data_IF_766174124897
#
_entry.id   IF_766174124897
#
_cell.length_a   1.000
_cell.length_b   1.000
_cell.length_c   1.000
_cell.angle_alpha   90.00
_cell.angle_beta   90.00
_cell.angle_gamma   90.00
#
_symmetry.space_group_name_H-M   'P 1'
#
loop_
_entity.id
_entity.type
_entity.pdbx_description
1 polymer ?
#
# COMPACT_ATOMS: atom_id res chain seq x y z
N UNK A 1 -20.66 5.27 4.16
CA UNK A 1 -20.65 6.39 3.15
C UNK A 1 -19.00 6.53 2.65
N UNK A 2 -18.95 6.92 1.29
CA UNK A 2 -17.63 6.79 0.40
C UNK A 2 -17.57 8.04 -0.11
N UNK A 3 -16.64 8.76 0.18
CA UNK A 3 -16.01 10.25 -0.38
C UNK A 3 -14.59 9.29 -1.13
N UNK A 4 -14.42 10.04 -2.06
CA UNK A 4 -13.17 10.25 -3.17
C UNK A 4 -12.13 11.28 -3.05
N UNK A 5 -11.38 11.91 -2.82
CA UNK A 5 -11.02 13.08 -2.64
C UNK A 5 -9.64 12.97 -3.48
N UNK A 6 -9.06 14.03 -4.14
CA UNK A 6 -8.03 13.89 -5.27
C UNK A 6 -7.44 14.95 -4.24
N UNK A 7 -5.66 14.87 -4.13
CA UNK A 7 -4.69 15.56 -3.72
C UNK A 7 -4.74 17.05 -4.77
N UNK A 8 -4.66 17.94 -3.25
CA UNK A 8 -4.80 19.16 -3.30
C UNK A 8 -6.22 19.57 -3.29
N UNK A 9 -7.36 18.92 -3.85
CA UNK A 9 -8.47 18.90 -3.46
C UNK A 9 -9.25 19.08 -2.26
N UNK A 10 -10.32 19.58 -1.71
CA UNK A 10 -11.66 19.29 -1.24
C UNK A 10 -12.78 18.96 -1.49
N UNK A 11 -13.14 17.56 -0.83
CA UNK A 11 -14.39 17.12 -0.94
C UNK A 11 -15.41 17.02 0.07
N UNK A 12 -16.84 17.51 0.10
CA UNK A 12 -17.98 17.44 1.08
C UNK A 12 -18.90 16.61 0.50
N UNK A 13 -19.20 15.65 -0.54
CA UNK A 13 -19.88 14.91 -1.15
C UNK A 13 -19.21 13.38 -1.11
N UNK A 14 -19.93 12.55 -0.80
CA UNK A 14 -19.95 11.22 -0.68
C UNK A 14 -21.00 10.26 -1.12
N UNK A 15 -20.30 8.97 -1.61
CA UNK A 15 -21.82 8.24 -2.03
C UNK A 15 -22.53 7.42 -0.65
N UNK A 16 -23.63 7.35 -0.94
CA UNK A 16 -24.15 5.92 -0.02
C UNK A 16 -24.11 5.11 -0.03
N UNK A 17 -24.48 3.77 0.17
CA UNK A 17 -24.79 2.82 -0.11
C UNK A 17 -25.47 2.26 -1.68
N UNK A 18 -26.65 2.96 -1.82
CA UNK A 18 -26.93 2.79 -2.98
C UNK A 18 -26.75 3.96 -4.32
N UNK A 19 -25.61 3.87 -4.41
CA UNK A 19 -24.81 5.35 -4.99
C UNK A 19 -25.32 6.12 -5.38
N UNK A 20 -25.78 6.93 -4.42
CA UNK A 20 -26.24 8.23 -4.39
C UNK A 20 -25.76 9.40 -3.66
N UNK A 21 -24.95 10.54 -4.53
CA UNK A 21 -24.57 11.17 -4.16
C UNK A 21 -24.70 12.10 -3.24
N UNK A 22 -24.60 12.64 -1.74
CA UNK A 22 -25.14 13.24 -0.80
C UNK A 22 -24.11 13.92 -0.04
N UNK A 23 -24.41 15.43 -0.25
CA UNK A 23 -23.67 15.96 0.71
C UNK A 23 -23.44 16.03 2.00
N UNK A 24 -22.54 16.38 2.52
CA UNK A 24 -21.89 15.40 4.45
C UNK A 24 -22.09 17.13 4.81
N UNK A 25 -21.77 17.25 5.71
CA UNK A 25 -21.54 18.47 6.83
C UNK A 25 -20.07 18.52 7.35
N UNK A 26 -19.39 17.85 6.86
CA UNK A 26 -18.06 17.35 6.56
C UNK A 26 -17.24 17.60 5.71
N UNK A 27 -16.29 18.39 5.36
CA UNK A 27 -15.23 18.86 4.50
C UNK A 27 -14.01 17.95 4.24
N UNK A 28 -13.86 17.07 3.33
CA UNK A 28 -11.76 17.08 3.48
C UNK A 28 -11.33 16.98 2.47
N UNK A 29 -9.76 17.99 2.64
CA UNK A 29 -8.81 17.94 1.75
C UNK A 29 -7.91 17.04 1.96
N UNK A 30 -7.49 16.50 0.91
CA UNK A 30 -6.52 15.55 0.79
C UNK A 30 -5.29 16.27 0.72
N UNK A 31 -4.09 16.57 1.34
CA UNK A 31 -3.21 17.62 1.19
C UNK A 31 -1.98 16.78 0.28
N UNK A 32 -1.74 15.57 0.88
CA UNK A 32 -0.96 14.41 -0.10
C UNK A 32 -1.14 13.21 0.55
N UNK A 33 -0.62 12.02 -0.49
CA UNK A 33 -1.08 10.60 -0.70
C UNK A 33 0.09 9.95 -0.92
N UNK A 34 0.12 9.11 0.02
CA UNK A 34 1.86 8.82 0.00
C UNK A 34 1.07 7.06 0.28
N UNK A 35 2.66 6.51 -0.73
CA UNK A 35 2.16 4.67 -0.40
C UNK A 35 4.04 4.43 -0.06
N UNK A 36 4.01 3.59 0.78
CA UNK A 36 5.18 2.69 0.95
C UNK A 36 4.55 1.55 0.78
N UNK A 37 5.89 1.12 -0.30
CA UNK A 37 6.05 -0.52 -0.73
C UNK A 37 6.92 -1.24 -0.17
N UNK A 38 6.75 -2.29 -0.24
CA UNK A 38 7.99 -3.27 0.28
C UNK A 38 9.33 -3.14 -0.87
N UNK A 39 10.33 -3.51 -0.25
CA UNK A 39 11.47 -3.91 -1.57
C UNK A 39 11.51 -4.43 -2.81
N UNK A 40 12.07 -4.02 -3.54
CA UNK A 40 12.01 -5.02 -5.03
C UNK A 40 12.44 -6.71 -4.86
N UNK A 41 11.54 -7.57 -5.21
CA UNK A 41 11.65 -8.48 -5.67
C UNK A 41 12.04 -9.73 -6.11
N UNK A 42 13.02 -10.61 -6.60
CA UNK A 42 13.69 -11.04 -7.91
C UNK A 42 12.92 -12.36 -7.70
N UNK A 43 12.91 -12.97 -8.12
CA UNK A 43 12.45 -14.62 -8.86
C UNK A 43 12.36 -15.08 -9.95
N UNK A 44 13.26 -16.12 -10.43
CA UNK A 44 12.91 -17.26 -11.23
C UNK A 44 11.99 -17.85 -11.75
N UNK A 45 11.80 -17.53 -13.22
CA UNK A 45 10.26 -18.21 -13.39
C UNK A 45 10.72 -18.96 -14.79
N UNK A 46 9.87 -19.43 -14.85
CA UNK A 46 9.54 -20.38 -16.47
C UNK A 46 9.04 -20.46 -17.58
N UNK A 47 9.74 -19.72 -18.51
CA UNK A 47 9.50 -18.41 -19.17
C UNK A 47 8.03 -19.06 -20.30
N UNK A 48 8.18 -20.87 -20.14
CA UNK A 48 7.17 -21.07 -21.01
C UNK A 48 5.53 -21.17 -19.74
N UNK A 49 5.48 -21.49 -18.96
CA UNK A 49 4.46 -21.39 -17.81
C UNK A 49 4.37 -20.02 -16.80
N UNK A 50 4.91 -19.02 -17.22
CA UNK A 50 5.53 -17.73 -16.10
C UNK A 50 5.43 -18.30 -14.60
N UNK A 51 5.57 -19.27 -14.35
CA UNK A 51 5.35 -19.95 -12.70
C UNK A 51 6.97 -19.53 -12.13
N UNK A 52 6.84 -19.28 -10.97
CA UNK A 52 7.95 -18.89 -10.17
C UNK A 52 8.37 -20.76 -9.94
N UNK A 53 9.67 -20.21 -9.85
CA UNK A 53 11.14 -21.32 -9.80
C UNK A 53 11.60 -21.74 -7.83
N UNK A 54 11.18 -22.71 -7.50
CA UNK A 54 10.13 -24.10 -8.02
C UNK A 54 8.90 -23.70 -8.02
N UNK A 55 8.32 -24.29 -8.69
CA UNK A 55 6.53 -24.10 -8.94
C UNK A 55 5.69 -24.00 -7.50
N UNK A 56 5.96 -24.64 -6.66
CA UNK A 56 5.43 -24.94 -5.83
C UNK A 56 5.77 -23.94 -4.28
N UNK A 57 6.78 -23.29 -4.47
CA UNK A 57 7.11 -22.51 -3.14
C UNK A 57 8.54 -21.75 -4.14
N UNK A 58 8.19 -20.73 -4.91
CA UNK A 58 9.27 -19.79 -5.59
C UNK A 58 10.15 -19.24 -4.56
N UNK A 59 11.66 -19.64 -5.05
CA UNK A 59 12.40 -19.14 -4.39
C UNK A 59 12.78 -17.01 -4.74
N UNK A 60 12.59 -16.52 -3.66
CA UNK A 60 12.56 -14.49 -3.46
C UNK A 60 13.85 -14.27 -2.78
N UNK A 61 14.31 -13.63 -3.75
CA UNK A 61 15.27 -12.45 -3.57
C UNK A 61 14.72 -11.21 -2.58
N UNK A 62 14.74 -10.47 -1.57
CA UNK A 62 14.27 -9.32 -1.35
C UNK A 62 15.80 -8.15 -1.71
N UNK A 63 15.51 -7.42 -2.33
CA UNK A 63 16.96 -6.39 -2.57
C UNK A 63 17.23 -6.13 -1.30
N UNK A 64 18.51 -6.06 -0.79
CA UNK A 64 19.41 -5.84 -0.03
C UNK A 64 19.90 -3.98 -0.26
N UNK A 65 20.05 -4.31 -1.85
CA UNK A 65 21.32 -3.04 -2.04
C UNK A 65 22.36 -3.87 -3.23
N UNK A 66 22.85 -2.78 -3.80
CA UNK A 66 23.92 -2.63 -4.52
C UNK A 66 25.47 -2.82 -4.34
N UNK A 67 25.71 -4.43 -5.14
CA UNK A 67 26.91 -5.08 -4.31
C UNK A 67 26.85 -6.23 -3.87
N UNK A 68 25.61 -6.79 -3.75
CA UNK A 68 25.21 -7.38 -2.63
C UNK A 68 25.24 -8.91 -4.24
N UNK A 69 24.90 -10.15 -3.72
CA UNK A 69 24.97 -11.45 -4.39
C UNK A 69 24.18 -12.09 -4.05
N UNK A 70 23.64 -13.26 -4.33
CA UNK A 70 21.99 -14.01 -4.04
C UNK A 70 22.63 -15.00 -4.60
N UNK A 71 21.93 -16.45 -4.03
CA UNK A 71 21.98 -17.75 -4.67
C UNK A 71 20.41 -18.01 -4.80
N UNK A 72 19.62 -17.84 -6.28
CA UNK A 72 18.43 -18.64 -6.69
C UNK A 72 18.31 -19.78 -7.52
N UNK A 73 18.11 -21.30 -6.60
CA UNK A 73 18.31 -22.43 -7.86
C UNK A 73 19.53 -22.50 -8.15
N UNK A 74 20.60 -22.62 -7.77
CA UNK A 74 22.09 -22.59 -8.21
C UNK A 74 22.20 -21.29 -9.29
N UNK A 75 21.79 -20.17 -9.86
CA UNK A 75 22.33 -19.21 -10.47
C UNK A 75 22.21 -18.30 -9.20
N UNK A 76 24.05 -17.92 -9.18
CA UNK A 76 24.38 -16.25 -8.60
C UNK A 76 23.79 -15.16 -9.28
N UNK A 77 23.17 -14.16 -8.55
CA UNK A 77 22.66 -13.16 -9.18
C UNK A 77 23.81 -11.91 -8.09
N UNK A 78 24.28 -11.09 -8.89
CA UNK A 78 25.20 -10.18 -8.60
C UNK A 78 23.93 -8.98 -8.64
N UNK A 79 23.62 -7.96 -7.69
CA UNK A 79 23.62 -6.95 -7.99
C UNK A 79 24.45 -5.75 -8.46
N UNK A 80 24.41 -5.36 -9.48
CA UNK A 80 25.30 -4.25 -10.28
C UNK A 80 25.11 -2.64 -9.96
N UNK A 81 23.37 -2.64 -10.25
CA UNK A 81 23.37 -1.16 -10.07
C UNK A 81 21.64 -1.21 -9.49
N UNK A 82 21.67 -0.13 -8.83
CA UNK A 82 19.91 0.15 -8.82
C UNK A 82 19.38 1.15 -9.30
N UNK A 83 18.05 1.21 -9.77
CA UNK A 83 17.33 2.78 -10.41
C UNK A 83 16.20 2.71 -9.56
N UNK A 84 15.86 3.58 -8.70
CA UNK A 84 14.56 2.94 -8.19
C UNK A 84 13.39 3.96 -8.66
N UNK A 85 13.80 5.02 -9.48
CA UNK A 85 13.09 5.37 -10.22
C UNK A 85 13.58 5.84 -11.91
N UNK A 86 13.39 4.68 -12.39
CA UNK A 86 13.55 4.71 -14.21
C UNK A 86 12.63 4.42 -14.90
N UNK A 87 12.93 4.98 -16.33
CA UNK A 87 12.30 4.39 -17.68
C UNK A 87 12.94 3.36 -18.41
N UNK A 88 12.25 2.67 -18.83
CA UNK A 88 12.51 1.38 -19.60
C UNK A 88 12.70 1.79 -21.16
N UNK A 89 13.68 1.56 -21.55
CA UNK A 89 13.50 1.71 -22.49
C UNK A 89 14.42 0.70 -23.61
N UNK A 90 13.84 0.25 -25.17
CA UNK A 90 14.33 -0.58 -25.88
C UNK A 90 15.06 -0.08 -26.47
N UNK A 91 16.32 -0.67 -27.30
CA UNK A 91 16.79 -0.56 -28.87
C UNK A 91 16.22 -2.00 -29.21
N UNK A 92 16.53 -2.15 -30.33
CA UNK A 92 16.63 -3.12 -31.45
C UNK A 92 16.53 -4.43 -30.62
N UNK A 93 17.19 -4.79 -29.97
CA UNK A 93 18.05 -5.70 -29.12
C UNK A 93 17.60 -6.45 -27.62
N UNK A 94 18.14 -5.06 -26.83
CA UNK A 94 18.29 -5.14 -25.46
C UNK A 94 17.08 -4.06 -25.09
N UNK A 95 16.51 -4.33 -23.68
CA UNK A 95 16.12 -3.39 -22.75
C UNK A 95 16.86 -2.81 -21.72
N UNK A 96 16.70 -1.51 -21.59
CA UNK A 96 17.75 -0.81 -20.49
C UNK A 96 17.17 0.24 -19.69
N UNK A 97 17.76 0.45 -18.59
CA UNK A 97 17.24 1.53 -17.71
C UNK A 97 17.93 3.03 -17.59
N UNK A 98 17.17 4.06 -17.45
CA UNK A 98 17.71 5.20 -17.69
C UNK A 98 16.72 5.62 -16.78
N UNK A 99 17.56 7.05 -15.48
CA UNK A 99 16.53 7.81 -14.31
C UNK A 99 15.93 8.40 -15.16
N UNK A 100 14.31 8.86 -14.09
CA UNK A 100 13.70 9.06 -14.92
C UNK A 100 12.71 9.63 -13.56
N UNK A 101 12.42 10.71 -13.63
CA UNK A 101 11.48 11.34 -11.94
C UNK A 101 10.12 11.76 -12.20
N UNK A 102 9.64 11.86 -13.18
CA UNK A 102 8.07 11.75 -13.73
C UNK A 102 7.16 10.75 -13.13
N UNK A 103 6.20 11.29 -13.04
CA UNK A 103 4.50 10.30 -13.08
C UNK A 103 4.99 9.02 -13.62
N UNK A 104 5.06 7.75 -13.48
CA UNK A 104 4.97 6.22 -13.73
C UNK A 104 6.01 5.93 -14.02
N UNK A 105 7.30 6.19 -13.12
CA UNK A 105 8.91 5.96 -12.79
C UNK A 105 8.72 3.97 -12.86
N UNK A 106 9.45 3.60 -12.81
CA UNK A 106 9.78 2.27 -12.27
C UNK A 106 11.02 1.65 -11.44
N UNK A 107 10.83 0.86 -10.69
CA UNK A 107 12.22 -0.14 -10.29
C UNK A 107 12.91 -0.21 -11.39
N UNK A 108 14.34 -0.52 -11.28
CA UNK A 108 15.15 -1.32 -12.69
C UNK A 108 16.25 -1.36 -11.98
N UNK A 109 16.57 -2.88 -11.88
CA UNK A 109 17.87 -3.19 -11.22
C UNK A 109 19.09 -3.82 -11.96
N UNK A 110 19.90 -3.77 -12.29
CA UNK A 110 21.17 -3.95 -13.06
C UNK A 110 21.75 -5.35 -12.54
N UNK A 111 21.48 -6.81 -13.10
CA UNK A 111 22.36 -7.87 -12.41
C UNK A 111 23.27 -8.75 -13.80
N UNK A 112 24.04 -9.19 -12.86
CA UNK A 112 24.78 -10.08 -13.03
C UNK A 112 24.18 -11.49 -12.94
N UNK A 113 23.83 -12.49 -14.11
CA UNK A 113 23.93 -14.26 -13.60
C UNK A 113 24.49 -14.99 -14.17
N UNK A 114 24.85 -15.57 -13.40
CA UNK A 114 26.24 -16.86 -13.75
C UNK A 114 25.71 -18.24 -13.07
N UNK A 115 25.94 -19.04 -13.39
CA UNK A 115 26.06 -20.56 -12.63
C UNK A 115 26.95 -21.41 -13.30
N UNK A 116 27.45 -22.67 -12.70
CA UNK A 116 28.91 -23.31 -13.10
C UNK A 116 28.38 -24.23 -14.50
N UNK A 117 27.28 -24.19 -14.98
CA UNK A 117 26.82 -24.84 -16.20
C UNK A 117 27.09 -23.74 -17.70
N UNK A 118 27.06 -22.27 -17.13
CA UNK A 118 27.00 -21.58 -17.98
C UNK A 118 28.33 -20.91 -18.12
N UNK A 119 28.49 -20.90 -19.58
CA UNK A 119 30.02 -20.16 -20.16
C UNK A 119 30.27 -19.21 -20.33
N UNK A 120 29.07 -18.68 -19.97
CA UNK A 120 29.38 -16.93 -19.94
C UNK A 120 28.40 -16.49 -18.81
N UNK A 121 28.35 -15.28 -18.12
CA UNK A 121 27.55 -14.58 -17.35
C UNK A 121 26.62 -14.05 -18.23
N UNK A 122 25.17 -13.64 -17.78
CA UNK A 122 24.24 -12.81 -18.20
C UNK A 122 24.00 -11.36 -17.41
N UNK A 123 24.09 -10.40 -18.37
CA UNK A 123 24.10 -9.22 -17.73
C UNK A 123 22.75 -8.61 -18.28
N UNK A 124 22.19 -7.83 -17.57
CA UNK A 124 20.86 -7.09 -18.12
C UNK A 124 20.08 -6.20 -16.87
N UNK A 125 18.99 -5.67 -17.49
CA UNK A 125 18.31 -4.62 -16.37
C UNK A 125 17.35 -5.81 -16.12
N UNK A 126 16.29 -6.14 -15.16
CA UNK A 126 15.37 -6.27 -14.56
C UNK A 126 14.45 -5.61 -14.45
N UNK A 127 13.04 -5.31 -14.37
CA UNK A 127 12.02 -4.56 -13.91
C UNK A 127 10.72 -4.52 -13.36
N UNK A 128 9.97 -4.34 -12.51
CA UNK A 128 8.53 -4.55 -12.65
C UNK A 128 7.98 -3.46 -13.69
N UNK A 129 8.40 -2.29 -14.19
CA UNK A 129 7.34 -2.26 -15.06
C UNK A 129 6.78 -0.72 -14.14
N UNK A 130 5.47 -1.07 -14.92
CA UNK A 130 4.70 0.47 -14.53
C UNK A 130 3.32 0.42 -15.59
N UNK A 131 2.10 1.16 -15.32
CA UNK A 131 1.37 1.87 -16.02
C UNK A 131 2.04 2.53 -17.26
N UNK A 132 3.10 3.04 -17.40
CA UNK A 132 3.84 3.52 -18.12
C UNK A 132 4.52 3.01 -18.81
N UNK A 133 5.79 2.20 -18.13
CA UNK A 133 6.60 1.29 -18.62
C UNK A 133 6.66 0.00 -18.78
N UNK A 134 6.57 -0.67 -20.00
CA UNK A 134 6.46 -2.40 -19.75
C UNK A 134 7.97 -3.09 -18.53
N UNK A 135 7.22 -4.50 -17.71
CA UNK A 135 8.25 -5.09 -17.26
C UNK A 135 9.37 -5.45 -18.64
N UNK A 136 10.32 -5.16 -17.16
CA UNK A 136 11.92 -5.92 -18.07
C UNK A 136 12.22 -7.30 -17.21
N UNK A 137 12.76 -8.14 -18.69
CA UNK A 137 12.98 -9.81 -17.67
C UNK A 137 14.07 -9.57 -18.44
N UNK A 138 15.15 -10.60 -17.58
CA UNK A 138 16.86 -11.25 -18.03
C UNK A 138 16.54 -12.56 -17.97
N UNK A 139 16.42 -12.77 -19.16
CA UNK A 139 16.39 -14.22 -19.80
C UNK A 139 17.91 -14.43 -19.74
N UNK A 140 18.09 -15.86 -18.80
CA UNK A 140 18.50 -16.44 -18.38
C UNK A 140 19.38 -18.00 -19.60
N UNK A 141 18.13 -18.33 -19.79
CA UNK A 141 18.26 -19.14 -21.10
C UNK A 141 16.65 -19.37 -22.16
N UNK A 142 16.56 -20.57 -22.74
CA UNK A 142 15.37 -20.53 -23.11
C UNK A 142 13.98 -20.95 -22.38
N UNK A 143 14.14 -21.46 -21.40
CA UNK A 143 13.76 -21.87 -20.22
C UNK A 143 13.50 -21.19 -18.93
N UNK A 144 14.24 -20.29 -18.83
CA UNK A 144 14.28 -19.60 -17.30
C UNK A 144 14.61 -18.48 -17.66
N UNK A 145 13.74 -17.45 -16.37
CA UNK A 145 14.03 -15.75 -16.68
C UNK A 145 13.89 -15.32 -15.50
N UNK A 146 14.40 -14.35 -15.06
CA UNK A 146 14.83 -13.32 -14.13
C UNK A 146 13.75 -12.16 -13.93
N UNK A 147 12.97 -12.44 -12.96
CA UNK A 147 11.54 -11.36 -13.58
C UNK A 147 11.32 -10.10 -12.06
N UNK A 148 11.03 -9.40 -11.62
CA UNK A 148 10.53 -8.22 -10.88
C UNK A 148 9.32 -8.45 -10.27
N UNK A 149 8.85 -9.05 -9.70
CA UNK A 149 7.18 -8.71 -9.58
C UNK A 149 6.77 -7.61 -8.99
N UNK A 150 5.59 -7.11 -9.09
CA UNK A 150 5.01 -6.02 -8.63
C UNK A 150 5.07 -5.60 -7.19
N UNK A 151 5.72 -4.38 -6.63
CA UNK A 151 6.05 -4.60 -5.06
C UNK A 151 4.96 -4.53 -4.35
N UNK A 152 4.51 -4.93 -3.34
CA UNK A 152 3.21 -4.84 -2.44
C UNK A 152 3.24 -3.65 -1.25
N UNK A 153 2.49 -2.96 -1.62
CA UNK A 153 2.15 -1.84 -1.13
C UNK A 153 2.08 -2.50 0.67
N UNK A 154 2.95 -1.71 1.45
CA UNK A 154 3.41 -1.82 2.99
C UNK A 154 2.55 -0.71 3.55
N UNK A 155 2.09 0.06 3.31
CA UNK A 155 1.38 0.79 4.06
C UNK A 155 0.62 2.24 2.65
N UNK A 156 -0.16 2.60 3.24
CA UNK A 156 -0.82 4.12 2.23
C UNK A 156 -1.51 4.93 3.67
N UNK A 157 -1.06 6.52 3.24
CA UNK A 157 -1.51 7.52 4.13
C UNK A 157 -1.60 8.80 4.04
N UNK A 158 -2.77 8.93 4.27
CA UNK A 158 -3.37 10.68 3.66
C UNK A 158 -3.72 11.38 5.22
N UNK A 159 -2.34 12.36 4.07
CA UNK A 159 -2.44 13.73 5.07
C UNK A 159 -3.88 14.60 4.52
N UNK A 160 -4.24 14.88 5.45
CA UNK A 160 -5.46 15.41 5.25
C UNK A 160 -6.07 16.85 6.55
N UNK A 161 -6.89 18.04 6.07
CA UNK A 161 -7.35 19.01 6.91
C UNK A 161 -9.04 18.49 6.84
N UNK A 162 -9.34 18.27 7.98
CA UNK A 162 -10.93 17.87 7.86
C UNK A 162 -11.77 19.37 8.46
N UNK A 163 -12.83 19.71 7.97
CA UNK A 163 -13.55 20.86 8.27
C UNK A 163 -14.93 20.39 8.48
N UNK A 164 -15.36 20.78 9.56
CA UNK A 164 -16.73 20.55 9.98
C UNK A 164 -17.87 21.96 9.86
N UNK A 165 -19.02 21.74 9.79
CA UNK A 165 -19.81 22.73 10.18
C UNK A 165 -20.31 23.37 10.82
N UNK A 166 -19.85 23.23 12.12
CA UNK A 166 -19.57 23.60 13.59
C UNK A 166 -18.43 24.80 13.52
N UNK A 167 -17.66 24.81 12.27
CA UNK A 167 -16.66 25.81 12.05
C UNK A 167 -14.91 25.10 12.89
N UNK A 168 -15.15 23.80 13.29
CA UNK A 168 -14.21 23.07 13.94
C UNK A 168 -13.00 22.64 12.81
N UNK A 169 -11.59 22.69 12.51
CA UNK A 169 -10.75 22.32 11.66
C UNK A 169 -9.69 21.31 12.05
N UNK A 170 -9.20 20.48 11.48
CA UNK A 170 -8.02 19.49 12.06
C UNK A 170 -7.09 18.87 10.82
N UNK A 171 -6.06 19.05 11.11
CA UNK A 171 -5.00 18.51 10.49
C UNK A 171 -4.58 17.18 11.21
N UNK A 172 -4.74 16.24 10.32
CA UNK A 172 -4.49 14.46 10.71
C UNK A 172 -4.06 13.76 9.37
N UNK A 173 -3.55 12.31 9.76
CA UNK A 173 -3.14 11.52 8.80
C UNK A 173 -3.88 10.80 9.20
N UNK A 174 -4.58 10.17 8.40
CA UNK A 174 -5.38 8.96 8.23
C UNK A 174 -4.46 7.69 8.05
N UNK A 175 -4.61 6.44 8.49
CA UNK A 175 -3.97 5.12 7.80
C UNK A 175 -4.93 4.07 7.58
N UNK A 176 -5.19 3.16 7.18
CA UNK A 176 -5.85 2.18 6.93
C UNK A 176 -6.29 1.54 8.37
N UNK A 177 -5.44 1.17 9.34
CA UNK A 177 -5.63 0.99 11.03
C UNK A 177 -5.89 2.25 11.68
N UNK A 178 -5.60 3.23 11.56
CA UNK A 178 -5.84 4.45 12.47
C UNK A 178 -6.97 5.47 11.76
N UNK A 179 -8.26 4.85 12.26
CA UNK A 179 -9.30 6.09 11.93
C UNK A 179 -8.92 7.73 12.52
N UNK A 180 -9.27 8.26 11.52
CA UNK A 180 -9.47 10.06 12.68
C UNK A 180 -11.27 9.91 12.92
N UNK A 181 -11.37 10.55 14.20
CA UNK A 181 -12.43 10.98 14.85
C UNK A 181 -12.35 12.19 15.02
N UNK A 182 -13.76 12.86 14.21
CA UNK A 182 -13.75 14.06 14.66
C UNK A 182 -15.74 14.71 14.82
N UNK A 183 -15.55 15.26 15.50
CA UNK A 183 -17.51 15.54 16.01
C UNK A 183 -17.92 13.88 15.96
N UNK A 184 -19.22 13.69 15.42
CA UNK A 184 -20.27 12.49 15.22
C UNK A 184 -19.78 11.50 14.21
N UNK A 185 -18.40 11.91 13.96
CA UNK A 185 -17.67 10.72 12.41
C UNK A 185 -16.48 10.31 12.66
N UNK A 186 -16.60 8.91 12.73
CA UNK A 186 -15.13 7.98 12.34
C UNK A 186 -14.99 8.24 10.43
N UNK A 187 -13.89 8.39 10.72
CA UNK A 187 -13.47 8.29 9.35
C UNK A 187 -12.16 7.22 8.68
N UNK A 188 -12.33 6.23 8.40
CA UNK A 188 -11.47 4.79 7.96
C UNK A 188 -10.89 5.89 6.44
N UNK A 189 -9.57 5.23 6.25
CA UNK A 189 -9.38 5.27 5.16
C UNK A 189 -9.27 3.74 4.19
N UNK A 190 -9.63 3.34 3.36
CA UNK A 190 -10.98 2.74 2.48
C UNK A 190 -9.51 1.59 1.14
N UNK A 191 -9.40 2.86 0.55
CA UNK A 191 -8.62 2.29 -0.55
C UNK A 191 -7.82 4.06 -1.37
N UNK A 192 -7.83 3.47 -2.70
CA UNK A 192 -6.73 5.01 -3.71
C UNK A 192 -7.13 4.18 -5.42
N UNK A 193 -7.03 4.97 -5.82
CA UNK A 193 -6.71 4.72 -7.00
C UNK A 193 -5.88 3.77 -7.85
N UNK A 194 -5.80 2.04 -7.21
CA UNK A 194 -5.04 1.06 -7.56
C UNK A 194 -4.14 1.31 -8.97
N UNK A 195 -4.55 1.75 -10.10
CA UNK A 195 -4.55 1.51 -11.50
C UNK A 195 -3.24 2.17 -11.50
N UNK A 196 -2.85 3.05 -10.39
CA UNK A 196 -1.88 4.23 -10.84
C UNK A 196 -0.64 3.41 -9.65
N UNK A 197 -1.10 2.75 -8.92
CA UNK A 197 0.00 2.05 -7.87
C UNK A 197 0.52 3.82 -7.14
N UNK A 198 1.41 3.38 -6.75
CA UNK A 198 2.07 4.28 -5.95
C UNK A 198 1.96 6.21 -6.07
N UNK A 199 1.89 6.17 -7.72
CA UNK A 199 1.23 7.09 -8.51
C UNK A 199 -0.14 7.88 -8.39
N UNK A 200 -1.33 7.05 -7.21
CA UNK A 200 -2.19 7.17 -7.07
C UNK A 200 -2.43 9.02 -6.59
N UNK A 201 -2.98 9.83 -7.20
CA UNK A 201 -3.24 10.99 -6.56
C UNK A 201 -4.32 11.20 -5.51
N UNK A 202 -5.22 9.69 -4.94
CA UNK A 202 -6.18 9.71 -4.49
C UNK A 202 -6.30 9.34 -3.83
N UNK A 203 -7.45 9.53 -2.57
CA UNK A 203 -7.75 8.17 -1.10
C UNK A 203 -9.41 8.82 -1.25
N UNK A 204 -9.58 7.14 -0.81
CA UNK A 204 -11.04 7.08 -1.28
C UNK A 204 -10.73 6.40 0.80
N UNK A 205 -11.85 7.34 1.73
CA UNK A 205 -12.57 7.34 2.82
C UNK A 205 -13.91 6.71 2.80
N UNK A 206 -13.75 6.29 4.18
CA UNK A 206 -15.19 5.85 4.62
C UNK A 206 -15.64 6.79 5.41
N UNK A 207 -17.19 6.99 5.49
CA UNK A 207 -16.99 7.91 6.43
C UNK A 207 -18.83 7.28 7.38
N UNK A 208 -18.40 7.43 8.73
CA UNK A 208 -19.37 6.40 9.34
C UNK A 208 -19.91 7.54 10.65
N UNK A 209 -21.44 7.67 10.65
CA UNK A 209 -21.39 8.92 11.79
C UNK A 209 -22.36 8.02 12.77
N UNK A 210 -21.76 8.08 13.67
CA UNK A 210 -22.49 7.75 15.31
C UNK A 210 -22.73 8.80 16.16
N UNK A 211 -23.84 9.09 16.26
CA UNK A 211 -24.28 10.03 17.02
C UNK A 211 -24.96 8.91 18.18
N UNK A 212 -25.48 8.09 18.14
CA UNK A 212 -25.95 7.52 19.82
C UNK A 212 -24.56 6.82 20.58
N UNK A 213 -23.20 7.10 20.58
CA UNK A 213 -21.95 6.99 21.33
C UNK A 213 -22.42 7.51 22.60
N UNK A 214 -22.51 9.18 22.37
CA UNK A 214 -22.64 9.90 23.90
C UNK A 214 -23.56 8.99 25.03
N UNK A 215 -25.32 8.48 24.05
CA UNK A 215 -25.97 8.07 24.81
C UNK A 215 -25.50 6.70 25.41
N UNK A 216 -24.99 5.89 24.68
CA UNK A 216 -24.33 4.28 25.00
C UNK A 216 -23.25 4.80 26.26
N UNK A 217 -22.80 5.39 26.19
CA UNK A 217 -21.88 6.24 27.44
C UNK A 217 -22.39 6.25 28.76
N UNK A 218 -23.83 6.94 28.79
CA UNK A 218 -23.99 7.44 30.11
C UNK A 218 -24.87 6.11 29.93
N UNK A 219 -25.57 5.38 29.48
CA UNK A 219 -25.78 4.40 29.82
C UNK A 219 -24.99 3.11 30.72
N UNK A 220 -23.67 2.74 30.11
CA UNK A 220 -22.62 2.31 30.98
C UNK A 220 -22.44 2.99 32.21
N UNK A 221 -22.49 4.25 32.23
CA UNK A 221 -21.93 4.91 33.15
C UNK A 221 -22.93 4.53 34.20
N UNK A 222 -24.34 5.10 34.29
CA UNK A 222 -25.52 4.76 34.83
C UNK A 222 -25.83 2.86 35.34
N UNK A 223 -25.14 2.14 34.85
CA UNK A 223 -24.80 0.64 35.14
C UNK A 223 -23.85 0.29 35.88
N UNK A 224 -22.86 1.27 35.38
CA UNK A 224 -21.50 1.17 36.51
C UNK A 224 -21.94 1.63 37.87
N UNK A 225 -23.27 2.75 38.02
CA UNK A 225 -23.47 3.76 39.14
C UNK A 225 -24.57 2.71 39.98
N UNK A 226 -24.86 2.04 39.12
CA UNK A 226 -25.99 1.32 39.68
C UNK A 226 -25.52 0.04 40.17
N UNK A 227 -24.58 -0.71 39.77
CA UNK A 227 -23.61 -1.85 40.46
C UNK A 227 -22.90 -1.00 41.71
N UNK A 228 -22.68 -0.20 41.46
CA UNK A 228 -21.73 0.51 42.79
C UNK A 228 -22.76 0.55 44.28
N UNK A 229 -23.84 1.14 43.84
CA UNK A 229 -24.86 1.62 44.56
C UNK A 229 -25.09 0.21 45.31
N UNK A 230 -25.74 -1.12 44.25
CA UNK A 230 -26.37 -2.28 44.91
C UNK A 230 -24.86 -3.00 46.00
N UNK A 231 -23.67 -2.95 45.47
CA UNK A 231 -22.29 -3.09 46.54
C UNK A 231 -22.17 -2.70 47.37
N UNK A 232 -22.83 -1.41 48.05
CA UNK A 232 -23.06 -0.73 49.06
C UNK A 232 -23.90 -0.52 49.87
N UNK A 233 -25.06 -0.87 49.08
CA UNK A 233 -26.38 -0.84 49.68
C UNK A 233 -26.88 -2.51 49.93
N UNK A 234 -26.03 -3.76 49.35
CA UNK A 234 -27.09 -4.75 49.38
C UNK A 234 -26.53 -5.31 50.69
N UNK A 235 -27.63 -6.31 50.50
CA UNK A 235 -27.95 -7.20 51.92
C UNK A 235 -26.62 -7.44 52.70
N UNK A 236 -26.46 -7.08 53.93
CA UNK A 236 -25.48 -7.34 54.85
C UNK A 236 -26.43 -8.82 55.22
N UNK A 237 -25.46 -10.19 54.39
CA UNK A 237 -25.85 -11.48 55.00
C UNK A 237 -25.44 -11.73 55.89
N UNK A 238 -26.60 -12.22 57.42
CA UNK A 238 -26.83 -12.55 58.33
C UNK A 238 -26.15 -13.79 58.06
N UNK A 239 -25.04 -13.67 59.09
CA UNK A 239 -24.84 -15.72 59.18
C UNK A 239 -25.43 -15.80 60.76
N UNK A 240 -26.07 -16.87 59.84
CA UNK A 240 -26.76 -17.74 61.31
C UNK A 240 -25.87 -19.12 61.44
#
# INVERSE_FOLDING_TARGET
MRMTVSEGQTEWRANDELQNIVELPIAMQLDTFMIEEYPPKLVLVDLETGKGLPENRPELYLFEGEGKSTNLMGYTIDILSHLPNAAIMRDSLNSFAVPYHSEGNTHAIKVRVSSEEMPNPVVGWVSNGSYVFPHSVVYINEKVGLVMPMQEVKKYTSHVHVFTEGGDSKAAVIEVNKPLRIANWTIYQLSYDESKGKYSNTSVFELVRDPWLPIVYAGIIMLLLGSFYLFIVGPKIKKS
#
